data_IF_621303781571
#
_entry.id   IF_621303781571
#
_cell.length_a   1.000
_cell.length_b   1.000
_cell.length_c   1.000
_cell.angle_alpha   90.00
_cell.angle_beta   90.00
_cell.angle_gamma   90.00
#
_symmetry.space_group_name_H-M   'P 1'
#
loop_
_entity.id
_entity.type
_entity.pdbx_description
1 polymer ?
#
# COMPACT_ATOMS: atom_id res chain seq x y z
N UNK A 1 -35.25 -2.81 5.91
CA UNK A 1 -34.39 -3.18 5.35
C UNK A 1 -33.59 -3.54 3.76
N UNK A 2 -34.20 -3.69 3.08
CA UNK A 2 -34.12 -3.97 1.43
C UNK A 2 -33.70 -2.41 0.96
N UNK A 3 -34.68 -1.53 0.67
CA UNK A 3 -34.46 -0.16 -0.09
C UNK A 3 -33.23 0.59 0.65
N UNK A 4 -32.89 -0.18 1.72
CA UNK A 4 -31.66 0.82 1.91
C UNK A 4 -30.35 0.03 1.74
N UNK A 5 -30.07 -1.22 1.67
CA UNK A 5 -29.34 -1.97 1.03
C UNK A 5 -29.03 -2.09 -0.38
N UNK A 6 -29.92 -1.87 -0.82
CA UNK A 6 -30.56 -1.52 -2.59
C UNK A 6 -29.51 -0.05 -3.03
N UNK A 7 -30.00 1.00 -1.89
CA UNK A 7 -29.22 2.35 -2.14
C UNK A 7 -27.99 2.25 -2.22
N UNK A 8 -27.35 1.42 -1.11
CA UNK A 8 -26.19 1.38 -0.57
C UNK A 8 -25.20 0.75 -1.64
N UNK A 9 -25.77 -0.51 -2.10
CA UNK A 9 -25.02 -1.35 -3.28
C UNK A 9 -25.01 -0.57 -4.78
N UNK A 10 -25.69 0.54 -4.89
CA UNK A 10 -25.79 1.17 -6.21
C UNK A 10 -24.45 2.49 -5.89
N UNK A 11 -24.66 2.86 -4.63
CA UNK A 11 -23.31 4.08 -4.18
C UNK A 11 -21.98 3.18 -4.15
N UNK A 12 -21.96 1.78 -4.03
CA UNK A 12 -20.72 1.37 -4.05
C UNK A 12 -20.01 0.54 -5.55
N UNK A 13 -21.25 0.01 -6.13
CA UNK A 13 -20.87 -0.54 -7.31
C UNK A 13 -21.50 0.06 -8.83
N UNK A 14 -22.42 0.97 -8.17
CA UNK A 14 -22.78 1.60 -9.92
C UNK A 14 -24.31 0.98 -10.21
N UNK A 15 -24.60 0.91 -11.25
CA UNK A 15 -26.06 0.89 -11.90
C UNK A 15 -26.16 -0.50 -12.61
N UNK A 16 -24.74 -0.89 -12.90
CA UNK A 16 -24.25 -1.73 -14.45
C UNK A 16 -24.16 -3.24 -13.78
N UNK A 17 -24.51 -3.67 -12.00
CA UNK A 17 -24.58 -4.78 -12.35
C UNK A 17 -26.12 -5.38 -12.25
N UNK A 18 -26.54 -6.20 -12.83
CA UNK A 18 -27.77 -6.68 -12.99
C UNK A 18 -27.28 -8.17 -13.13
N UNK A 19 -27.68 -9.40 -12.26
CA UNK A 19 -27.73 -10.47 -12.42
C UNK A 19 -28.99 -11.01 -12.46
N UNK A 20 -28.78 -12.68 -13.18
CA UNK A 20 -29.77 -13.30 -13.58
C UNK A 20 -29.82 -14.73 -12.57
N UNK A 21 -31.17 -14.88 -11.99
CA UNK A 21 -31.57 -15.68 -11.07
C UNK A 21 -30.09 -17.01 -11.22
N UNK A 22 -29.93 -17.66 -11.87
CA UNK A 22 -28.64 -18.19 -12.29
C UNK A 22 -27.60 -17.55 -11.98
N UNK A 23 -26.97 -16.58 -12.26
CA UNK A 23 -25.89 -16.36 -11.98
C UNK A 23 -25.82 -15.97 -10.66
N UNK A 24 -26.71 -15.41 -10.06
CA UNK A 24 -27.03 -14.98 -8.58
C UNK A 24 -26.39 -16.92 -7.70
N UNK A 25 -27.13 -17.78 -8.41
CA UNK A 25 -27.04 -18.93 -7.44
C UNK A 25 -25.53 -19.48 -8.16
N UNK A 26 -25.16 -19.16 -9.20
CA UNK A 26 -23.86 -19.48 -9.68
C UNK A 26 -22.79 -19.30 -8.73
N UNK A 27 -22.67 -17.70 -8.40
CA UNK A 27 -22.06 -16.71 -7.55
C UNK A 27 -22.19 -17.13 -6.03
N UNK A 28 -23.49 -17.90 -5.48
CA UNK A 28 -23.59 -18.09 -4.22
C UNK A 28 -22.95 -19.35 -4.08
N UNK A 29 -22.90 -20.37 -5.26
CA UNK A 29 -22.65 -21.39 -4.68
C UNK A 29 -20.88 -21.47 -4.85
N UNK A 30 -20.47 -20.60 -5.79
CA UNK A 30 -18.58 -20.55 -5.98
C UNK A 30 -18.31 -20.17 -4.63
N UNK A 31 -19.19 -18.95 -3.79
CA UNK A 31 -18.54 -18.36 -2.59
C UNK A 31 -18.26 -19.67 -1.58
N UNK A 32 -19.67 -20.43 -1.32
CA UNK A 32 -19.68 -21.60 -0.55
C UNK A 32 -18.40 -22.31 -0.37
N UNK A 33 -17.88 -22.53 -1.90
CA UNK A 33 -16.97 -23.03 -2.38
C UNK A 33 -15.58 -22.58 -1.56
N UNK A 34 -15.55 -21.22 -1.85
CA UNK A 34 -14.57 -20.57 -1.09
C UNK A 34 -13.44 -20.82 -0.28
N UNK A 35 -12.50 -21.31 0.06
CA UNK A 35 -11.38 -21.54 1.19
C UNK A 35 -10.42 -20.21 1.44
N UNK A 36 -10.67 -20.01 3.09
CA UNK A 36 -9.85 -18.99 3.43
C UNK A 36 -8.00 -19.62 2.94
N UNK A 37 -7.40 -18.18 2.61
CA UNK A 37 -6.23 -18.58 2.05
C UNK A 37 -5.11 -18.87 3.41
N UNK A 38 -5.05 -19.02 4.60
CA UNK A 38 -4.20 -18.75 5.73
C UNK A 38 -4.81 -20.67 6.27
N UNK A 39 -6.06 -20.69 5.99
CA UNK A 39 -6.89 -21.59 6.99
C UNK A 39 -6.97 -23.11 6.26
N UNK A 40 -6.82 -22.88 4.95
CA UNK A 40 -7.63 -23.64 3.87
C UNK A 40 -9.07 -24.14 4.07
N UNK A 41 -9.69 -23.53 5.04
CA UNK A 41 -11.01 -24.27 5.60
C UNK A 41 -11.98 -23.39 4.74
N UNK A 42 -13.02 -24.18 4.69
CA UNK A 42 -13.92 -22.89 4.18
C UNK A 42 -14.78 -21.59 4.87
N UNK A 43 -14.20 -20.49 3.90
CA UNK A 43 -14.66 -19.18 4.87
C UNK A 43 -16.02 -18.87 4.51
N UNK A 44 -16.95 -19.39 4.25
CA UNK A 44 -18.64 -19.49 4.38
C UNK A 44 -18.95 -20.84 4.12
N UNK A 45 -20.02 -21.21 5.41
CA UNK A 45 -20.62 -22.61 5.65
C UNK A 45 -22.09 -22.32 5.25
N UNK A 46 -22.52 -21.36 5.05
CA UNK A 46 -23.97 -21.40 4.26
C UNK A 46 -24.34 -20.11 4.06
N UNK A 47 -25.44 -20.06 2.84
CA UNK A 47 -25.63 -19.28 2.21
C UNK A 47 -26.56 -18.00 3.11
N UNK A 48 -26.64 -17.96 4.64
CA UNK A 48 -26.74 -16.68 5.22
C UNK A 48 -25.48 -16.10 5.75
N UNK A 49 -24.20 -17.28 5.98
CA UNK A 49 -22.93 -16.47 6.11
C UNK A 49 -22.81 -15.35 4.93
N UNK A 50 -22.56 -15.89 3.58
CA UNK A 50 -22.33 -14.95 2.63
C UNK A 50 -22.93 -13.61 2.57
N UNK A 51 -24.53 -14.10 2.65
CA UNK A 51 -25.35 -12.81 2.74
C UNK A 51 -25.00 -11.84 3.94
N UNK A 52 -24.87 -12.17 4.77
CA UNK A 52 -24.16 -11.47 5.65
C UNK A 52 -22.92 -10.75 6.41
N UNK A 53 -21.79 -11.41 5.26
CA UNK A 53 -20.62 -10.81 4.68
C UNK A 53 -21.17 -9.74 4.15
N UNK A 54 -21.96 -9.93 3.01
CA UNK A 54 -22.06 -8.67 2.11
C UNK A 54 -22.87 -7.30 2.57
N UNK A 55 -23.81 -7.83 3.78
CA UNK A 55 -24.53 -6.89 4.27
C UNK A 55 -23.49 -5.96 5.35
N UNK A 56 -22.47 -6.78 5.63
CA UNK A 56 -21.01 -6.13 6.46
C UNK A 56 -20.33 -4.79 5.46
N UNK A 57 -20.32 -5.35 4.24
CA UNK A 57 -19.80 -4.98 3.45
C UNK A 57 -20.42 -3.42 2.79
N UNK A 58 -21.32 -3.46 2.85
CA UNK A 58 -22.44 -2.03 2.66
C UNK A 58 -22.52 -1.42 3.40
N UNK A 59 -22.48 -2.25 4.72
CA UNK A 59 -22.53 -1.07 6.44
C UNK A 59 -20.92 -0.08 6.26
N UNK A 60 -19.85 -1.00 6.20
CA UNK A 60 -19.02 -0.52 6.17
C UNK A 60 -18.30 0.29 5.11
N UNK A 61 -19.06 0.27 3.41
CA UNK A 61 -18.84 1.15 3.15
C UNK A 61 -20.02 2.48 3.26
N UNK A 62 -21.13 2.36 3.95
CA UNK A 62 -21.75 3.39 4.22
C UNK A 62 -21.13 4.50 5.27
N UNK A 63 -20.07 3.74 6.64
CA UNK A 63 -19.38 4.55 7.61
C UNK A 63 -17.60 4.81 7.33
N UNK A 64 -17.43 3.82 6.06
CA UNK A 64 -15.50 4.51 5.85
C UNK A 64 -15.43 4.26 4.50
N UNK A 65 -16.70 4.82 3.70
CA UNK A 65 -16.33 4.84 2.18
C UNK A 65 -15.74 3.71 1.68
N UNK A 66 -15.47 2.46 1.79
CA UNK A 66 -14.77 1.53 1.77
C UNK A 66 -15.31 0.08 2.37
N UNK A 67 -15.46 -0.93 1.24
CA UNK A 67 -16.34 -2.12 1.45
C UNK A 67 -15.01 -3.13 2.38
N UNK A 68 -14.21 -2.81 2.35
CA UNK A 68 -13.27 -3.85 2.95
C UNK A 68 -12.21 -3.40 3.48
N UNK A 69 -11.34 -3.71 4.48
CA UNK A 69 -9.96 -3.25 5.05
C UNK A 69 -9.00 -2.52 3.77
N UNK A 70 -8.76 -3.50 2.58
CA UNK A 70 -8.23 -3.20 1.88
C UNK A 70 -8.07 -2.21 0.93
N UNK A 71 -9.55 -1.60 0.65
CA UNK A 71 -9.64 -0.48 -0.11
C UNK A 71 -9.42 0.69 1.48
N UNK A 72 -9.92 0.51 2.05
CA UNK A 72 -9.83 1.64 3.09
C UNK A 72 -7.94 2.44 3.36
N UNK A 73 -7.08 1.19 3.50
CA UNK A 73 -5.92 1.10 3.58
C UNK A 73 -5.24 2.02 2.22
N UNK A 74 -5.51 1.51 0.85
CA UNK A 74 -4.91 2.25 -0.04
C UNK A 74 -5.23 4.07 0.00
N UNK A 75 -6.57 3.91 0.20
CA UNK A 75 -7.62 5.07 0.19
C UNK A 75 -6.54 6.15 1.22
N UNK A 76 -6.50 5.56 2.44
CA UNK A 76 -5.98 6.78 3.38
C UNK A 76 -4.42 7.03 3.83
N UNK A 77 -3.87 5.52 3.60
CA UNK A 77 -2.61 5.56 3.83
C UNK A 77 -1.40 5.40 2.78
N UNK A 78 -2.21 4.92 1.79
CA UNK A 78 -1.43 4.65 0.21
C UNK A 78 -0.71 3.36 0.07
N UNK A 79 -1.17 2.79 1.03
CA UNK A 79 -0.43 1.48 1.28
C UNK A 79 -1.32 0.16 1.10
N UNK A 80 -0.95 -1.01 1.39
CA UNK A 80 -1.70 -2.35 1.37
C UNK A 80 -2.15 -2.23 2.78
N UNK A 81 -1.37 -2.42 3.96
CA UNK A 81 -1.58 -2.92 5.37
C UNK A 81 -0.70 -2.16 6.10
N UNK A 82 -0.80 -2.47 7.25
CA UNK A 82 0.43 -1.25 8.32
C UNK A 82 1.47 -1.50 7.54
N UNK A 83 2.74 -0.34 8.65
CA UNK A 83 4.20 -0.83 8.29
C UNK A 83 4.67 -2.33 9.19
N UNK A 84 5.77 -2.57 8.40
CA UNK A 84 6.50 -3.73 9.05
C UNK A 84 7.77 -3.70 9.23
N UNK A 85 8.29 -4.03 10.47
CA UNK A 85 10.06 -4.40 10.62
C UNK A 85 10.39 -2.80 10.60
N UNK A 86 9.26 -1.95 11.58
CA UNK A 86 9.94 -0.98 12.26
C UNK A 86 10.69 -1.30 12.77
N UNK A 87 11.80 0.15 13.15
CA UNK A 87 13.16 -0.04 13.82
C UNK A 87 13.56 1.46 13.90
N UNK A 88 14.16 1.41 15.74
CA UNK A 88 14.57 2.79 15.81
C UNK A 88 16.05 2.06 16.36
N UNK A 89 16.85 2.55 15.58
CA UNK A 89 18.51 1.94 15.53
C UNK A 89 19.30 2.79 16.92
N UNK A 90 18.79 4.42 17.02
CA UNK A 90 19.66 4.96 18.06
C UNK A 90 18.40 5.32 19.25
N UNK A 91 17.93 5.27 20.26
CA UNK A 91 17.01 5.88 20.82
C UNK A 91 17.52 7.64 20.87
N UNK A 92 18.60 7.91 20.92
CA UNK A 92 19.13 9.11 21.33
C UNK A 92 18.58 10.24 19.80
N UNK A 93 18.61 9.37 18.73
CA UNK A 93 18.12 9.78 17.67
C UNK A 93 16.41 10.28 17.33
N UNK A 94 15.66 11.04 16.12
CA UNK A 94 14.91 10.80 16.02
C UNK A 94 14.46 10.41 14.71
N UNK A 95 15.35 9.42 14.30
CA UNK A 95 15.25 8.45 13.22
C UNK A 95 14.53 7.24 13.69
N UNK A 96 13.30 6.57 12.42
CA UNK A 96 12.88 5.81 12.44
C UNK A 96 12.66 5.14 11.04
N UNK A 97 12.78 3.91 11.20
CA UNK A 97 13.09 3.23 9.85
C UNK A 97 11.54 2.20 9.91
N UNK A 98 11.44 1.71 8.65
CA UNK A 98 10.00 0.54 8.42
C UNK A 98 9.55 0.35 6.86
N UNK A 99 8.77 -0.61 6.74
CA UNK A 99 8.58 -1.15 5.80
C UNK A 99 7.05 -1.03 5.43
N UNK A 100 6.56 -0.50 3.82
CA UNK A 100 5.30 -0.56 3.43
C UNK A 100 5.25 -1.58 2.36
N UNK A 101 4.00 -1.92 2.45
CA UNK A 101 3.54 -2.68 0.69
C UNK A 101 3.91 -1.61 -0.42
N UNK A 102 4.47 -2.08 -1.47
CA UNK A 102 4.31 -1.67 -2.63
C UNK A 102 4.58 -0.41 -2.94
N UNK A 103 4.60 0.81 -1.93
CA UNK A 103 4.39 2.15 -2.53
C UNK A 103 4.60 2.95 -0.88
N UNK A 104 5.40 4.10 -1.26
CA UNK A 104 5.77 4.64 -0.44
C UNK A 104 4.01 5.66 0.24
N UNK A 105 4.30 6.56 1.34
CA UNK A 105 3.19 6.89 2.23
C UNK A 105 3.05 8.04 2.49
N UNK A 106 3.40 9.24 0.95
CA UNK A 106 3.28 10.59 1.58
C UNK A 106 2.12 11.30 2.52
N UNK A 107 1.33 10.77 1.72
CA UNK A 107 -0.14 10.98 2.08
C UNK A 107 -0.41 10.52 3.78
N UNK A 108 0.18 9.81 4.44
CA UNK A 108 0.10 9.24 6.00
C UNK A 108 1.23 10.41 6.33
N UNK A 109 2.13 10.77 5.98
CA UNK A 109 2.94 11.06 6.48
C UNK A 109 2.88 13.10 6.17
N UNK A 110 1.80 13.39 5.36
CA UNK A 110 1.18 14.76 5.35
C UNK A 110 0.49 14.86 6.75
N UNK A 111 -0.64 13.90 7.39
CA UNK A 111 -1.07 13.67 8.04
C UNK A 111 -0.71 13.65 9.44
N UNK A 112 0.71 12.99 9.52
CA UNK A 112 1.85 13.05 11.19
C UNK A 112 1.89 14.51 10.89
N UNK A 113 2.89 14.55 10.12
CA UNK A 113 3.07 16.49 10.40
C UNK A 113 2.22 17.07 10.95
N UNK A 114 1.20 17.28 9.95
CA UNK A 114 -0.14 18.14 10.78
C UNK A 114 -0.81 18.17 12.34
N UNK A 115 -0.52 16.87 12.80
CA UNK A 115 -0.55 16.48 14.00
C UNK A 115 0.27 16.98 15.06
N UNK A 116 1.89 17.12 14.38
CA UNK A 116 2.85 17.41 15.30
C UNK A 116 3.38 18.74 13.69
N UNK A 117 2.77 20.28 14.43
CA UNK A 117 3.23 21.44 13.43
C UNK A 117 4.42 21.84 13.54
N UNK A 118 4.80 21.25 15.42
CA UNK A 118 6.25 21.81 16.25
C UNK A 118 7.46 21.24 15.54
N UNK A 119 7.09 20.26 14.93
CA UNK A 119 8.10 19.11 14.48
C UNK A 119 8.28 19.10 12.97
N UNK A 120 10.03 19.35 12.70
CA UNK A 120 10.00 19.15 11.02
C UNK A 120 10.47 17.56 10.69
N UNK A 121 9.54 17.18 9.21
CA UNK A 121 9.86 16.08 9.20
C UNK A 121 10.23 15.89 8.03
N UNK A 122 11.96 14.56 7.86
CA UNK A 122 12.44 14.33 6.48
C UNK A 122 11.70 13.01 6.31
N UNK A 123 11.03 12.97 5.17
CA UNK A 123 10.50 11.18 4.50
C UNK A 123 11.55 10.99 3.53
N UNK A 124 12.60 10.38 3.72
CA UNK A 124 12.59 8.94 2.43
C UNK A 124 12.02 8.12 2.36
N UNK A 125 12.32 7.59 0.86
CA UNK A 125 11.71 6.20 1.07
C UNK A 125 12.52 5.67 -0.43
N UNK A 126 12.46 4.42 -0.90
CA UNK A 126 12.91 3.81 -1.95
C UNK A 126 12.42 2.35 -1.54
N UNK A 127 11.88 1.52 -2.70
CA UNK A 127 11.65 0.23 -2.69
C UNK A 127 12.75 -0.55 -2.94
N UNK A 128 12.84 -1.92 -2.28
CA UNK A 128 13.23 -3.15 -2.24
C UNK A 128 14.01 -3.34 -3.72
N UNK A 129 13.47 -3.07 -4.75
CA UNK A 129 13.92 -3.07 -5.96
C UNK A 129 15.15 -1.63 -6.46
N UNK A 130 16.57 -1.97 -6.39
CA UNK A 130 17.61 -0.85 -6.29
C UNK A 130 17.41 0.03 -7.88
N UNK A 131 16.33 1.38 -7.12
CA UNK A 131 16.79 2.11 -8.23
C UNK A 131 15.29 2.84 -8.77
N UNK A 132 14.11 2.19 -8.05
CA UNK A 132 12.97 1.56 -8.29
C UNK A 132 12.13 2.89 -6.90
N UNK A 133 10.99 3.78 -7.70
CA UNK A 133 9.69 4.30 -6.68
C UNK A 133 10.76 4.89 -5.24
N UNK A 134 11.92 5.80 -5.23
CA UNK A 134 12.82 5.84 -4.41
C UNK A 134 12.28 7.87 -4.39
N UNK A 135 12.35 8.34 -3.07
CA UNK A 135 12.08 10.02 -3.88
C UNK A 135 12.22 10.32 -1.71
N UNK A 136 11.94 11.90 -1.55
CA UNK A 136 12.38 12.61 -0.39
C UNK A 136 11.10 13.23 -0.28
N UNK A 137 10.44 13.64 0.78
CA UNK A 137 9.89 14.95 1.38
C UNK A 137 10.24 15.50 2.71
N UNK A 138 10.28 16.85 2.62
CA UNK A 138 10.10 17.51 3.53
C UNK A 138 9.25 18.51 4.06
N UNK A 139 8.54 18.18 5.52
CA UNK A 139 7.73 18.56 5.68
C UNK A 139 7.73 19.65 6.85
N UNK A 140 7.20 21.17 6.91
CA UNK A 140 7.15 22.06 7.87
C UNK A 140 5.87 22.69 8.28
N UNK A 141 5.90 22.74 9.71
CA UNK A 141 4.46 23.25 10.03
C UNK A 141 3.24 22.65 9.41
N UNK A 142 3.39 21.46 9.26
CA UNK A 142 2.56 20.42 9.21
C UNK A 142 2.43 20.38 7.83
N UNK A 143 2.73 21.00 6.48
CA UNK A 143 2.51 21.22 4.96
C UNK A 143 4.20 20.77 4.39
N UNK A 144 4.13 19.92 3.63
CA UNK A 144 4.83 19.83 2.30
C UNK A 144 5.94 21.05 1.88
N UNK A 145 7.01 21.18 2.26
CA UNK A 145 8.04 22.40 1.63
C UNK A 145 8.60 22.43 0.58
N UNK A 146 9.38 21.25 0.49
CA UNK A 146 10.39 20.51 -0.33
C UNK A 146 9.93 19.10 -0.57
N UNK A 147 10.51 18.56 -1.65
CA UNK A 147 10.35 16.92 -2.01
C UNK A 147 10.47 16.70 -3.78
N UNK A 148 11.27 15.53 -3.68
CA UNK A 148 11.27 15.32 -5.50
C UNK A 148 10.93 13.79 -5.28
N UNK A 149 10.29 13.23 -5.79
CA UNK A 149 10.34 11.56 -6.59
C UNK A 149 11.23 11.60 -7.77
N UNK A 150 12.28 11.14 -7.50
CA UNK A 150 13.41 10.55 -8.66
C UNK A 150 12.84 9.53 -9.60
N UNK A 151 13.34 9.86 -10.68
CA UNK A 151 13.06 9.03 -11.76
C UNK A 151 13.50 7.90 -11.82
N UNK A 152 12.61 6.26 -11.74
CA UNK A 152 13.21 5.11 -11.80
C UNK A 152 15.05 4.95 -12.84
N UNK A 153 15.46 4.58 -12.50
CA UNK A 153 16.69 4.54 -12.85
C UNK A 153 17.54 5.32 -13.12
N UNK A 154 17.59 6.56 -12.07
CA UNK A 154 18.29 7.75 -11.94
C UNK A 154 19.17 7.28 -11.32
N UNK A 155 20.68 8.22 -10.73
CA UNK A 155 21.49 8.27 -10.12
C UNK A 155 21.22 8.30 -8.56
N UNK A 156 20.17 9.29 -8.22
CA UNK A 156 19.58 9.77 -7.27
C UNK A 156 18.80 8.97 -6.77
N UNK A 157 17.87 8.16 -7.28
CA UNK A 157 16.88 6.84 -7.11
C UNK A 157 18.05 5.33 -6.68
N UNK A 158 19.04 5.69 -7.12
CA UNK A 158 19.82 4.55 -6.92
C UNK A 158 20.33 4.52 -5.34
N UNK A 159 21.13 5.79 -5.54
CA UNK A 159 21.55 6.57 -4.33
C UNK A 159 20.47 6.61 -3.07
N UNK A 160 19.36 7.20 -3.21
CA UNK A 160 18.58 6.60 -1.90
C UNK A 160 17.96 5.14 -1.84
N UNK A 161 18.27 4.20 -2.58
CA UNK A 161 18.42 2.84 -2.34
C UNK A 161 19.49 2.44 -1.66
N UNK A 162 20.31 2.83 -1.60
CA UNK A 162 21.77 2.79 -0.70
C UNK A 162 21.66 3.46 0.61
N UNK A 163 21.05 4.69 0.50
CA UNK A 163 21.15 5.13 1.85
C UNK A 163 20.39 4.01 2.73
N UNK A 164 19.27 3.88 2.50
CA UNK A 164 18.27 3.11 2.90
C UNK A 164 18.32 1.33 3.19
N UNK A 165 19.25 0.91 2.41
CA UNK A 165 19.03 -0.58 1.79
C UNK A 165 20.59 -1.26 1.92
N UNK A 166 21.56 0.04 1.72
CA UNK A 166 23.28 -0.74 1.31
C UNK A 166 23.10 -1.06 0.64
N UNK A 167 23.95 -2.21 -0.24
CA UNK A 167 24.16 -3.01 -0.99
C UNK A 167 24.83 -2.24 -2.26
N UNK A 168 25.54 -0.57 -2.23
CA UNK A 168 26.21 -0.20 -2.57
C UNK A 168 27.49 -0.65 -3.12
N UNK A 169 27.77 -1.75 -2.60
CA UNK A 169 28.99 -2.38 -2.99
C UNK A 169 28.75 -3.13 -4.09
N UNK A 170 27.27 -3.63 -4.44
CA UNK A 170 26.95 -4.41 -5.88
C UNK A 170 26.84 -3.66 -6.79
N UNK A 171 27.20 -2.49 -7.03
CA UNK A 171 26.90 -1.43 -7.92
C UNK A 171 28.12 -0.81 -8.49
N UNK A 172 28.24 -0.09 -9.63
CA UNK A 172 29.31 0.55 -10.17
C UNK A 172 28.64 1.80 -11.03
N UNK A 173 29.07 2.96 -10.52
CA UNK A 173 28.92 3.80 -11.74
C UNK A 173 29.04 3.72 -12.66
N UNK A 174 28.17 4.08 -14.42
CA UNK A 174 28.27 4.09 -15.75
C UNK A 174 29.12 5.36 -15.84
N UNK A 175 29.65 5.84 -15.96
CA UNK A 175 29.61 7.76 -16.31
C UNK A 175 29.09 8.05 -18.12
N UNK A 176 28.95 6.95 -18.53
CA UNK A 176 27.99 6.71 -20.07
C UNK A 176 26.49 7.08 -19.69
N UNK A 177 26.05 6.18 -19.03
CA UNK A 177 24.63 5.84 -18.74
C UNK A 177 24.32 7.27 -17.48
N UNK A 178 25.31 7.87 -17.11
CA UNK A 178 25.29 8.67 -15.69
C UNK A 178 24.18 7.98 -14.46
N UNK A 179 24.09 6.86 -14.38
CA UNK A 179 23.58 5.96 -13.51
C UNK A 179 24.30 4.73 -13.44
N UNK A 180 23.82 3.73 -12.05
CA UNK A 180 24.55 2.48 -11.88
C UNK A 180 23.88 1.83 -12.44
N UNK A 181 24.94 0.50 -12.65
CA UNK A 181 24.75 -0.71 -12.65
C UNK A 181 25.15 -1.68 -12.07
N UNK A 182 24.70 -3.22 -12.20
CA UNK A 182 24.99 -4.27 -11.04
C UNK A 182 26.29 -4.62 -11.85
N UNK A 183 27.13 -4.91 -10.89
CA UNK A 183 28.49 -5.68 -11.43
C UNK A 183 28.04 -7.09 -10.76
N UNK A 184 27.56 -7.44 -11.95
CA UNK A 184 27.28 -8.78 -12.30
C UNK A 184 28.37 -9.85 -11.61
N UNK A 185 28.05 -10.69 -10.97
CA UNK A 185 29.21 -11.69 -10.59
C UNK A 185 28.97 -12.60 -12.23
N UNK A 186 30.41 -12.73 -12.38
CA UNK A 186 30.25 -13.19 -14.02
C UNK A 186 30.26 -14.39 -13.25
N UNK A 187 29.61 -15.30 -13.35
CA UNK A 187 28.86 -17.18 -13.25
C UNK A 187 29.64 -17.19 -14.98
N UNK A 188 30.68 -18.08 -14.41
CA UNK A 188 31.68 -19.04 -15.15
C UNK A 188 30.28 -19.76 -15.83
N UNK A 189 29.96 -19.84 -17.03
CA UNK A 189 29.61 -20.74 -17.87
C UNK A 189 30.36 -22.20 -18.09
#
# INVERSE_FOLDING_TARGET
AYKKYTKLFLKAYGKDLVMTEDEITKEMNGMLKFRDFQSKELFFKTKADVNAYGKRALDNFAKYKATDWYDWCCDNWGTKWNACHSQINDMEKADIYFDTAWSSVPKLMAMLAAKHPDCKFEYEYAEEQPGINAGYIIFENGAPVKGEHFADGSKEAYEAFFGLWGCDDEFRFNEETGTYESIEEQEEM
#
